data_IF_788858920439
#
_entry.id   IF_788858920439
#
_cell.length_a   1.000
_cell.length_b   1.000
_cell.length_c   1.000
_cell.angle_alpha   90.00
_cell.angle_beta   90.00
_cell.angle_gamma   90.00
#
_symmetry.space_group_name_H-M   'P 1'
#
loop_
_entity.id
_entity.type
_entity.pdbx_description
1 polymer ?
#
# COMPACT_ATOMS: atom_id res chain seq x y z
N UNK A 1 -13.44 4.16 -3.51
CA UNK A 1 -12.18 4.63 -3.03
C UNK A 1 -11.22 4.69 -4.21
N UNK A 2 -10.37 5.76 -4.36
CA UNK A 2 -8.44 5.06 -4.95
C UNK A 2 -7.80 5.24 -4.03
N UNK A 3 -6.97 3.93 -4.63
CA UNK A 3 -6.18 3.59 -3.35
C UNK A 3 -4.94 3.58 -4.09
N UNK A 4 -3.85 4.49 -3.39
CA UNK A 4 -2.51 4.51 -4.10
C UNK A 4 -2.01 3.45 -3.61
N UNK A 5 -0.67 2.77 -3.89
CA UNK A 5 0.33 1.95 -3.44
C UNK A 5 1.82 2.20 -3.95
N UNK A 6 2.73 2.34 -2.48
CA UNK A 6 3.68 2.88 -3.03
C UNK A 6 4.62 1.97 -2.06
N UNK A 7 5.84 1.17 -2.84
CA UNK A 7 6.47 0.52 -2.39
C UNK A 7 7.77 1.38 -2.45
N UNK A 8 8.64 0.68 -1.24
CA UNK A 8 10.32 1.12 -0.56
C UNK A 8 10.75 0.56 -2.13
N UNK A 9 11.88 1.35 -2.24
CA UNK A 9 12.87 1.11 -3.37
C UNK A 9 13.26 -0.04 -2.98
N UNK A 10 13.60 -0.40 -1.68
CA UNK A 10 14.20 -1.91 -1.19
C UNK A 10 15.71 -2.00 -0.51
N UNK A 11 16.00 -2.32 0.47
CA UNK A 11 16.94 -2.88 0.92
C UNK A 11 16.69 -4.44 0.50
N UNK A 12 15.40 -5.26 0.86
CA UNK A 12 15.23 -6.52 0.87
C UNK A 12 14.82 -7.33 -0.37
N UNK A 13 15.22 -7.97 -1.05
CA UNK A 13 15.28 -8.80 -2.90
C UNK A 13 14.52 -9.71 -2.16
N UNK A 14 14.13 -10.40 -1.16
CA UNK A 14 12.96 -11.81 -1.53
C UNK A 14 11.45 -11.42 -1.19
N UNK A 15 11.39 -9.95 -1.31
CA UNK A 15 10.01 -10.11 -0.86
C UNK A 15 9.51 -8.96 -2.50
N UNK A 16 8.57 -10.63 -2.48
CA UNK A 16 7.83 -10.38 -4.07
C UNK A 16 6.94 -9.47 -4.13
N UNK A 17 7.22 -7.99 -4.23
CA UNK A 17 6.67 -6.94 -4.16
C UNK A 17 5.05 -7.18 -5.10
N UNK A 18 5.34 -7.64 -5.90
CA UNK A 18 4.54 -7.82 -7.06
C UNK A 18 3.19 -8.50 -7.04
N UNK A 19 3.13 -10.20 -6.42
CA UNK A 19 2.61 -10.97 -6.01
C UNK A 19 2.09 -10.44 -4.61
N UNK A 20 2.62 -9.76 -3.79
CA UNK A 20 1.45 -9.19 -2.78
C UNK A 20 1.10 -7.61 -2.94
N UNK A 21 1.08 -6.88 -4.28
CA UNK A 21 0.19 -6.52 -4.38
C UNK A 21 -1.33 -6.76 -5.33
N UNK A 22 -0.56 -7.86 -6.01
CA UNK A 22 -1.93 -9.17 -7.11
C UNK A 22 -2.64 -9.66 -5.64
N UNK A 23 -2.47 -9.89 -4.66
CA UNK A 23 -2.92 -10.37 -4.04
C UNK A 23 -3.94 -9.61 -3.17
N UNK A 24 -3.63 -8.57 -2.59
CA UNK A 24 -4.02 -7.22 -2.34
C UNK A 24 -5.07 -6.49 -3.16
N UNK A 25 -4.66 -6.28 -4.49
CA UNK A 25 -5.84 -6.12 -5.60
C UNK A 25 -7.03 -7.49 -5.52
N UNK A 26 -6.49 -8.18 -5.57
CA UNK A 26 -7.47 -9.43 -6.18
C UNK A 26 -8.36 -9.61 -4.84
N UNK A 27 -7.78 -9.49 -3.75
CA UNK A 27 -8.91 -9.50 -2.18
C UNK A 27 -10.07 -8.08 -1.77
N UNK A 28 -9.63 -7.31 -2.74
CA UNK A 28 -10.19 -6.04 -2.55
C UNK A 28 -10.68 -5.29 -3.52
N UNK A 29 -10.53 -5.65 -5.09
CA UNK A 29 -11.12 -5.82 -6.23
C UNK A 29 -12.52 -5.09 -6.56
N UNK A 30 -13.41 -6.09 -5.62
CA UNK A 30 -14.27 -5.55 -5.98
C UNK A 30 -15.35 -4.67 -5.24
N UNK A 31 -14.10 -3.61 -4.42
CA UNK A 31 -14.90 -2.55 -3.72
C UNK A 31 -14.02 -1.65 -4.27
N UNK A 32 -12.66 -1.27 -4.23
CA UNK A 32 -11.71 -0.33 -4.71
C UNK A 32 -11.01 -0.17 -5.74
N UNK A 33 -10.74 0.85 -5.83
CA UNK A 33 -9.73 1.35 -7.37
C UNK A 33 -8.36 1.00 -7.08
N UNK A 34 -7.41 0.19 -6.95
CA UNK A 34 -6.01 0.15 -6.63
C UNK A 34 -5.05 0.67 -7.91
N UNK A 35 -3.87 1.49 -7.48
CA UNK A 35 -3.33 2.42 -8.87
C UNK A 35 -1.79 2.12 -8.21
N UNK A 36 -1.08 2.21 -8.74
CA UNK A 36 0.66 2.45 -8.04
C UNK A 36 0.08 4.15 -8.26
N UNK A 37 0.70 4.33 -6.72
CA UNK A 37 0.72 5.61 -6.52
C UNK A 37 1.78 6.71 -7.28
N UNK A 38 1.08 7.55 -7.14
CA UNK A 38 1.39 9.11 -9.10
C UNK A 38 1.51 10.56 -7.99
N UNK A 39 2.57 10.54 -8.34
CA UNK A 39 2.34 12.36 -7.08
C UNK A 39 1.53 13.02 -8.04
N UNK A 40 1.25 13.44 -8.81
CA UNK A 40 0.21 13.94 -9.06
C UNK A 40 -1.21 13.58 -9.31
N UNK A 41 -1.73 12.77 -8.27
CA UNK A 41 -2.70 12.29 -7.86
C UNK A 41 -3.37 12.21 -6.75
N UNK A 42 -4.26 12.31 -5.93
CA UNK A 42 -4.56 12.44 -4.99
C UNK A 42 -5.33 11.19 -5.04
N UNK A 43 -4.97 10.53 -3.47
CA UNK A 43 -6.15 9.44 -3.08
C UNK A 43 -6.71 9.47 -1.59
N UNK A 44 -7.93 8.43 -1.00
CA UNK A 44 -8.23 8.56 -0.04
C UNK A 44 -7.30 7.24 1.26
N UNK A 45 -6.71 6.44 0.13
CA UNK A 45 -5.65 5.94 0.96
C UNK A 45 -4.14 5.94 0.50
N UNK A 46 -3.24 5.61 0.46
CA UNK A 46 -1.60 5.70 0.36
C UNK A 46 -1.16 4.54 1.13
N UNK A 47 -1.03 3.38 0.89
CA UNK A 47 -0.49 2.42 0.84
C UNK A 47 0.86 2.16 0.42
N UNK A 48 1.64 2.42 2.21
CA UNK A 48 3.03 2.58 2.24
C UNK A 48 4.01 1.24 2.50
N UNK A 49 4.15 0.38 1.63
CA UNK A 49 4.61 -0.81 1.59
C UNK A 49 5.97 -0.77 1.84
N UNK A 50 6.70 -1.02 3.26
CA UNK A 50 8.00 -0.43 4.22
C UNK A 50 8.22 -1.90 4.09
N UNK A 51 9.27 -2.67 3.18
CA UNK A 51 9.75 -3.85 3.17
C UNK A 51 10.64 -4.09 4.45
N UNK A 52 11.00 -3.45 5.61
CA UNK A 52 11.67 -2.78 6.74
C UNK A 52 11.25 -1.68 7.32
N UNK A 53 11.48 -2.45 9.09
CA UNK A 53 11.10 -1.04 9.98
C UNK A 53 11.61 -0.19 9.66
N UNK A 54 12.43 0.45 9.13
CA UNK A 54 13.10 1.76 8.76
C UNK A 54 12.93 2.49 7.71
N UNK A 55 11.35 1.74 6.94
CA UNK A 55 10.03 2.53 6.16
C UNK A 55 11.05 4.33 5.61
N UNK A 56 12.15 3.74 4.96
CA UNK A 56 12.62 4.77 4.40
C UNK A 56 12.05 5.27 3.25
N UNK A 57 10.33 4.99 2.86
CA UNK A 57 9.79 5.05 1.51
C UNK A 57 9.00 6.84 1.56
N UNK A 58 9.72 7.40 0.17
CA UNK A 58 9.59 8.85 0.74
C UNK A 58 7.90 9.07 0.08
N UNK A 59 7.55 9.35 0.45
CA UNK A 59 6.01 9.53 0.36
C UNK A 59 5.24 11.31 0.21
N UNK A 60 6.40 12.29 0.89
CA UNK A 60 5.99 13.70 0.93
C UNK A 60 5.45 14.31 -0.32
N UNK A 61 5.89 13.44 -1.73
CA UNK A 61 5.23 14.00 -3.34
C UNK A 61 4.06 13.31 -3.49
N UNK A 62 3.31 12.58 -2.80
CA UNK A 62 2.24 12.17 -2.86
C UNK A 62 1.25 12.29 -1.78
N UNK A 63 0.04 12.88 -2.70
CA UNK A 63 -1.39 13.14 -1.88
C UNK A 63 -2.38 12.48 -1.14
N UNK A 64 -2.42 12.21 -0.34
CA UNK A 64 -3.44 11.59 0.01
C UNK A 64 -3.94 11.69 1.50
N UNK A 65 -5.66 11.35 1.53
CA UNK A 65 -6.19 11.69 2.77
C UNK A 65 -5.90 10.82 3.83
N UNK A 66 -5.79 9.75 3.74
CA UNK A 66 -5.54 8.63 4.30
C UNK A 66 -3.84 7.82 3.95
N UNK A 67 -3.27 7.38 5.07
CA UNK A 67 -1.77 6.64 4.95
C UNK A 67 -1.46 5.62 5.71
N UNK A 68 -1.32 4.76 5.22
CA UNK A 68 -1.02 3.04 6.06
C UNK A 68 0.14 2.58 5.92
N UNK A 69 0.54 1.98 7.03
CA UNK A 69 2.16 1.38 6.68
C UNK A 69 2.36 0.43 6.77
N UNK A 70 2.75 -0.78 5.66
CA UNK A 70 2.14 -2.21 6.17
C UNK A 70 4.27 -2.23 6.35
N UNK A 71 4.44 -2.28 7.18
CA UNK A 71 5.97 -2.78 7.36
C UNK A 71 6.14 -4.20 7.72
N UNK A 72 5.49 -5.05 7.96
CA UNK A 72 5.29 -6.44 8.00
C UNK A 72 3.87 -7.23 7.11
N UNK A 73 4.08 -8.71 7.00
CA UNK A 73 2.99 -9.45 7.00
C UNK A 73 1.89 -9.40 7.82
N UNK A 74 1.96 -8.91 8.93
CA UNK A 74 0.53 -8.99 10.15
C UNK A 74 0.28 -7.98 9.82
N UNK A 75 0.56 -6.31 9.43
CA UNK A 75 0.11 -4.84 9.35
C UNK A 75 -1.16 -5.40 8.10
N UNK A 76 -0.49 -6.09 7.01
CA UNK A 76 -1.33 -6.76 6.03
C UNK A 76 -2.98 -7.13 6.54
N UNK A 77 -2.96 -8.50 6.90
CA UNK A 77 -3.93 -8.69 7.40
C UNK A 77 -4.80 -7.75 8.41
N UNK A 78 -4.42 -6.75 9.27
CA UNK A 78 -5.29 -6.23 9.60
C UNK A 78 -5.78 -5.19 8.72
N UNK A 79 -4.98 -4.88 7.95
CA UNK A 79 -5.44 -3.56 6.87
C UNK A 79 -6.41 -4.42 5.96
N UNK A 80 -6.25 -5.48 5.87
CA UNK A 80 -7.47 -6.34 4.76
C UNK A 80 -8.59 -6.06 5.73
N UNK A 81 -8.53 -6.40 6.81
CA UNK A 81 -9.88 -6.75 7.91
C UNK A 81 -10.88 -5.13 7.63
N UNK A 82 -10.12 -4.51 8.40
CA UNK A 82 -10.34 -2.70 8.42
C UNK A 82 -11.17 -2.48 7.27
N UNK A 83 -10.07 -2.49 5.87
CA UNK A 83 -10.39 -2.15 4.57
C UNK A 83 -12.00 -3.05 4.10
N UNK A 84 -12.37 -4.14 4.89
CA UNK A 84 -13.65 -4.78 4.52
C UNK A 84 -14.84 -4.28 5.49
N UNK A 85 -14.57 -3.85 5.87
CA UNK A 85 -15.44 -3.22 7.21
C UNK A 85 -16.06 -1.92 6.71
N UNK A 86 -15.43 -1.24 5.53
CA UNK A 86 -15.87 -0.06 5.26
C UNK A 86 -16.32 -0.52 3.80
#
# INVERSE_FOLDING_TARGET
MEIGIRYCGGCNTSYDRKAFVENLITDLDKTHNFEIAKEDKLYDYLILVCGCFNCCVSYEKYISNNKIFIKSINDYANLLSNLKEF
#
